data_IF_406685910825
#
_entry.id   IF_406685910825
#
_cell.length_a   1.000
_cell.length_b   1.000
_cell.length_c   1.000
_cell.angle_alpha   90.00
_cell.angle_beta   90.00
_cell.angle_gamma   90.00
#
_symmetry.space_group_name_H-M   'P 1'
#
loop_
_entity.id
_entity.type
_entity.pdbx_description
1 polymer ?
#
# COMPACT_ATOMS: atom_id res chain seq x y z
N UNK A 1 -7.12 -7.42 -14.87
CA UNK A 1 -6.86 -6.99 -13.62
C UNK A 1 -7.89 -6.15 -13.15
N UNK A 2 -8.11 -6.00 -12.13
CA UNK A 2 -9.44 -5.56 -11.26
C UNK A 2 -9.00 -4.50 -10.16
N UNK A 3 -8.91 -3.57 -9.93
CA UNK A 3 -9.18 -2.97 -8.65
C UNK A 3 -10.00 -2.96 -7.82
N UNK A 4 -9.56 -3.73 -6.49
CA UNK A 4 -10.28 -4.08 -5.19
C UNK A 4 -10.07 -3.49 -4.14
N UNK A 5 -11.08 -2.86 -3.86
CA UNK A 5 -11.13 -1.37 -2.22
C UNK A 5 -10.41 -2.51 -1.60
N UNK A 6 -9.44 -2.21 -1.04
CA UNK A 6 -8.87 -2.39 0.72
C UNK A 6 -8.99 -2.03 1.68
N UNK A 7 -9.22 -1.20 1.71
CA UNK A 7 -9.65 0.15 2.75
C UNK A 7 -10.08 1.72 2.28
N UNK A 8 -11.13 2.01 3.51
CA UNK A 8 -12.20 3.07 3.21
C UNK A 8 -12.15 3.64 4.97
N UNK A 9 -11.72 4.42 5.08
CA UNK A 9 -11.54 5.46 6.54
C UNK A 9 -11.80 6.65 6.22
N UNK A 10 -12.26 7.09 7.17
CA UNK A 10 -12.20 8.53 7.66
C UNK A 10 -11.64 8.62 8.95
N UNK A 11 -11.05 10.03 9.16
CA UNK A 11 -10.37 10.21 9.98
C UNK A 11 -10.34 11.49 10.53
N UNK A 12 -10.72 12.04 11.72
CA UNK A 12 -11.10 13.57 12.39
C UNK A 12 -9.57 14.03 12.82
N UNK A 13 -8.94 14.61 12.25
CA UNK A 13 -7.88 15.41 12.36
C UNK A 13 -7.30 16.47 13.73
N UNK A 14 -8.59 17.04 13.60
CA UNK A 14 -8.62 17.95 14.69
C UNK A 14 -8.59 18.21 16.22
N UNK A 15 -8.91 16.60 16.44
CA UNK A 15 -8.07 15.86 17.50
C UNK A 15 -7.30 16.41 18.68
N UNK A 16 -7.07 16.61 19.30
CA UNK A 16 -6.08 16.09 20.75
C UNK A 16 -5.79 15.15 21.53
N UNK A 17 -5.16 14.29 21.72
CA UNK A 17 -3.67 14.20 20.71
C UNK A 17 -4.43 14.07 19.46
N UNK A 18 -3.56 14.62 18.52
CA UNK A 18 -3.67 14.21 16.92
C UNK A 18 -3.91 12.71 16.33
N UNK A 19 -4.53 12.01 15.75
CA UNK A 19 -4.19 10.72 15.27
C UNK A 19 -3.77 10.38 14.30
N UNK A 20 -2.68 9.27 14.86
CA UNK A 20 -1.85 8.49 13.82
C UNK A 20 -2.77 7.92 12.84
N UNK A 21 -2.14 8.21 11.28
CA UNK A 21 -3.08 7.17 10.19
C UNK A 21 -2.20 6.06 10.22
N UNK A 22 -2.51 4.94 10.51
CA UNK A 22 -1.64 3.63 10.01
C UNK A 22 -2.51 2.28 9.32
N UNK A 23 -2.44 2.32 8.82
CA UNK A 23 -3.27 1.14 7.45
C UNK A 23 -2.34 -0.08 7.85
N UNK A 24 -2.77 -1.22 8.70
CA UNK A 24 -2.24 -2.20 9.21
C UNK A 24 -2.89 -3.16 8.80
N UNK A 25 -2.10 -3.60 7.45
CA UNK A 25 -2.56 -4.43 6.05
C UNK A 25 -1.17 -4.91 5.32
N UNK A 26 -1.46 -6.08 5.03
CA UNK A 26 -0.50 -7.30 4.18
C UNK A 26 -1.11 -6.93 2.45
N UNK A 27 -0.25 -6.26 2.06
CA UNK A 27 -0.91 -5.36 0.57
C UNK A 27 -0.16 -6.97 -0.15
N UNK A 28 -0.96 -7.22 -1.04
CA UNK A 28 -0.64 -8.00 -2.10
C UNK A 28 -0.20 -7.83 -3.26
N UNK A 29 -0.77 -6.47 -3.92
CA UNK A 29 -0.09 -6.05 -5.38
C UNK A 29 0.90 -5.04 -4.46
N UNK A 30 1.77 -4.51 -5.47
CA UNK A 30 2.80 -3.42 -5.22
C UNK A 30 2.23 -1.88 -6.11
N UNK A 31 1.32 -2.45 -6.33
CA UNK A 31 0.31 -1.77 -7.48
C UNK A 31 -0.57 -1.07 -6.54
N UNK A 32 -1.33 0.29 -5.84
CA UNK A 32 -1.61 0.57 -4.84
C UNK A 32 -2.51 1.72 -5.51
N UNK A 33 -3.56 2.02 -5.90
CA UNK A 33 -4.49 3.44 -5.89
C UNK A 33 -5.00 3.75 -4.62
N UNK A 34 -4.76 5.03 -4.24
CA UNK A 34 -4.83 6.08 -3.18
C UNK A 34 -5.71 7.13 -3.65
N UNK A 35 -7.20 6.85 -3.09
CA UNK A 35 -7.47 8.24 -2.83
C UNK A 35 -7.52 8.63 -1.37
N UNK A 36 -6.72 10.45 -2.02
CA UNK A 36 -7.44 11.01 -0.59
C UNK A 36 -9.13 12.38 -0.60
N UNK A 37 -9.85 12.31 0.17
CA UNK A 37 -10.24 13.36 0.20
C UNK A 37 -10.63 14.33 1.53
N UNK A 38 -10.79 15.44 1.80
CA UNK A 38 -11.08 16.60 2.47
C UNK A 38 -12.24 16.96 2.88
N UNK A 39 -12.73 17.13 4.27
CA UNK A 39 -13.80 17.87 4.20
C UNK A 39 -13.36 19.64 4.38
N UNK A 40 -13.89 20.77 3.98
CA UNK A 40 -13.57 22.09 4.15
C UNK A 40 -12.77 22.65 2.89
N UNK A 41 -12.17 23.91 3.27
CA UNK A 41 -12.18 24.81 2.05
C UNK A 41 -10.59 25.21 2.14
N UNK A 42 -10.30 24.47 2.77
CA UNK A 42 -8.49 25.12 2.12
C UNK A 42 -8.10 24.32 0.78
N UNK A 43 -7.51 25.30 0.16
CA UNK A 43 -6.85 25.16 -1.40
C UNK A 43 -5.65 24.24 -1.73
N UNK A 44 -5.13 23.77 -0.94
CA UNK A 44 -4.12 23.02 -1.04
C UNK A 44 -4.56 21.72 -1.76
N UNK A 45 -3.43 20.79 -2.69
CA UNK A 45 -3.82 19.88 -3.11
C UNK A 45 -3.19 18.76 -2.29
N UNK A 46 -1.48 19.10 -1.76
CA UNK A 46 -0.92 18.46 -1.33
C UNK A 46 -1.52 18.19 0.04
N UNK A 47 -1.59 16.72 0.83
CA UNK A 47 -2.09 16.59 1.74
C UNK A 47 -1.15 16.20 2.83
N UNK A 48 -0.15 15.36 2.55
CA UNK A 48 1.29 15.24 2.65
C UNK A 48 1.90 14.21 2.41
N UNK A 49 2.66 12.98 3.27
CA UNK A 49 3.25 11.41 2.28
C UNK A 49 2.69 10.39 2.96
N UNK A 50 2.71 9.60 2.04
CA UNK A 50 2.50 7.96 2.37
C UNK A 50 3.72 7.38 2.71
N UNK A 51 4.16 6.74 3.74
CA UNK A 51 5.52 6.06 4.16
C UNK A 51 5.23 4.86 4.28
N UNK A 52 5.98 3.70 3.86
CA UNK A 52 5.63 2.51 4.54
C UNK A 52 6.59 2.37 5.88
N UNK A 53 6.07 1.74 6.53
CA UNK A 53 6.76 1.45 7.92
C UNK A 53 6.63 -0.01 8.45
N UNK A 54 8.15 -0.67 8.92
CA UNK A 54 8.32 -1.93 9.20
C UNK A 54 8.09 -2.08 11.02
N UNK A 55 7.02 -2.21 11.77
CA UNK A 55 6.63 -2.10 13.23
C UNK A 55 7.81 -3.61 13.63
N UNK A 56 8.89 -3.24 13.90
CA UNK A 56 10.03 -4.01 14.89
C UNK A 56 10.03 -3.94 15.88
N UNK A 57 10.57 -5.18 17.19
CA UNK A 57 10.67 -4.80 18.44
C UNK A 57 11.19 -3.68 19.01
N UNK A 58 12.42 -3.30 18.29
CA UNK A 58 13.23 -2.52 18.52
C UNK A 58 12.95 -1.16 18.06
N UNK A 59 11.59 -0.92 17.33
CA UNK A 59 11.15 0.46 17.16
C UNK A 59 10.39 0.54 15.75
N UNK A 60 9.96 1.34 15.13
CA UNK A 60 9.20 1.75 13.69
C UNK A 60 10.54 1.85 12.47
N UNK A 61 10.81 1.06 11.88
CA UNK A 61 11.50 1.40 10.50
C UNK A 61 10.52 2.10 9.58
N UNK A 62 11.25 3.02 9.00
CA UNK A 62 10.48 4.10 7.97
C UNK A 62 10.94 3.78 6.45
N UNK A 63 10.70 3.46 5.73
CA UNK A 63 10.97 3.20 4.43
C UNK A 63 10.65 5.01 3.68
N UNK A 64 10.54 4.47 2.05
CA UNK A 64 11.17 6.03 1.30
C UNK A 64 9.37 6.92 1.45
N UNK A 65 9.45 8.17 1.91
CA UNK A 65 8.60 9.07 2.27
C UNK A 65 8.27 9.44 0.79
N UNK A 66 6.91 9.16 -0.04
CA UNK A 66 6.43 9.80 -0.99
C UNK A 66 5.15 10.63 -0.76
N UNK A 67 5.15 11.94 -1.76
CA UNK A 67 4.16 12.45 -1.51
C UNK A 67 2.66 12.19 -1.81
N UNK A 68 1.92 12.25 -1.45
CA UNK A 68 0.27 11.99 -1.18
C UNK A 68 -0.35 13.77 -1.63
N UNK A 69 -1.37 13.66 -2.54
CA UNK A 69 -2.35 14.71 -2.92
C UNK A 69 -3.43 14.09 -2.96
N UNK A 70 -4.74 15.42 -3.09
CA UNK A 70 -6.17 15.17 -3.22
C UNK A 70 -6.58 14.23 -4.39
N UNK A 71 -7.40 13.83 -4.44
CA UNK A 71 -7.77 13.40 -5.17
C UNK A 71 -7.61 11.41 -5.47
N UNK A 72 -7.18 10.80 -6.87
CA UNK A 72 -6.72 9.26 -6.74
C UNK A 72 -5.17 9.39 -6.90
N UNK A 73 -4.71 8.73 -6.72
CA UNK A 73 -2.95 8.43 -7.25
C UNK A 73 -2.85 7.01 -7.04
N UNK A 74 -1.74 6.53 -8.01
CA UNK A 74 -1.11 5.21 -8.35
C UNK A 74 0.13 5.69 -7.54
N UNK A 75 -0.30 4.30 -6.61
CA UNK A 75 1.52 4.38 -5.85
C UNK A 75 1.88 3.15 -6.44
N UNK A 76 3.29 2.88 -6.95
CA UNK A 76 4.15 1.21 -7.08
C UNK A 76 5.31 1.73 -5.42
N UNK A 77 4.95 0.67 -5.06
CA UNK A 77 5.36 -0.01 -3.63
C UNK A 77 6.61 -0.68 -3.87
N UNK A 78 7.38 -0.13 -3.08
CA UNK A 78 8.90 -1.38 -3.46
C UNK A 78 8.79 -2.78 -3.09
N UNK A 79 9.66 -3.86 -3.59
CA UNK A 79 9.32 -5.49 -2.85
C UNK A 79 9.16 -5.20 -1.45
N UNK A 80 10.15 -4.74 -1.01
CA UNK A 80 10.22 -4.71 0.43
C UNK A 80 9.32 -4.06 1.59
N UNK A 81 8.43 -2.67 0.75
CA UNK A 81 7.21 -2.46 1.16
C UNK A 81 6.15 -2.91 1.82
N UNK A 82 6.07 -4.24 0.87
CA UNK A 82 5.07 -5.05 1.03
C UNK A 82 4.77 -5.64 2.60
N UNK A 83 5.93 -5.91 2.91
CA UNK A 83 6.50 -6.47 4.23
C UNK A 83 6.05 -5.68 5.71
N UNK A 84 5.80 -4.41 5.15
CA UNK A 84 5.15 -3.66 6.27
C UNK A 84 3.73 -3.22 6.05
N UNK A 85 3.67 -2.13 7.18
CA UNK A 85 2.18 -1.13 7.15
C UNK A 85 2.71 -0.18 6.18
N UNK A 86 1.70 0.84 6.08
CA UNK A 86 1.50 2.05 5.57
C UNK A 86 1.19 3.44 6.50
N UNK A 87 1.65 3.76 6.37
CA UNK A 87 1.57 5.35 7.31
C UNK A 87 1.20 6.51 6.50
N UNK A 88 0.13 7.47 7.03
CA UNK A 88 -0.12 8.53 6.29
C UNK A 88 -0.06 9.77 6.78
N UNK A 89 1.34 10.41 6.61
CA UNK A 89 1.62 11.60 7.57
C UNK A 89 1.04 12.63 7.00
N UNK A 90 -0.01 13.03 7.26
CA UNK A 90 -0.69 14.59 6.93
C UNK A 90 0.04 16.02 7.61
N UNK A 91 0.01 17.05 6.32
CA UNK A 91 0.13 17.94 7.50
C UNK A 91 -0.60 18.69 8.38
N UNK A 92 0.13 19.48 9.45
CA UNK A 92 -0.55 19.58 10.41
C UNK A 92 -2.34 20.83 10.16
N UNK A 93 -2.06 21.18 9.22
CA UNK A 93 -3.51 22.26 8.72
C UNK A 93 -4.80 21.17 8.33
N UNK A 94 -4.23 19.71 7.63
CA UNK A 94 -4.99 19.26 7.44
C UNK A 94 -6.31 18.92 8.38
N UNK A 95 -7.45 19.15 8.12
CA UNK A 95 -8.63 18.84 9.39
C UNK A 95 -9.27 17.56 9.28
N UNK A 96 -9.51 17.48 8.48
CA UNK A 96 -10.61 15.68 8.18
C UNK A 96 -10.10 15.05 6.72
N UNK A 97 -9.73 14.04 6.89
CA UNK A 97 -9.17 13.17 5.87
C UNK A 97 -9.89 11.73 5.91
N UNK A 98 -10.32 11.77 4.49
CA UNK A 98 -10.99 10.27 4.49
C UNK A 98 -9.81 9.64 3.34
N UNK A 99 -9.12 8.20 3.86
CA UNK A 99 -8.72 7.43 2.72
C UNK A 99 -9.54 6.72 2.50
N UNK A 100 -9.16 5.88 0.64
CA UNK A 100 -9.57 4.79 0.51
C UNK A 100 -8.51 4.38 -0.35
N UNK A 101 -7.88 2.76 -0.56
CA UNK A 101 -7.14 2.40 -1.18
C UNK A 101 -7.33 1.46 -1.70
N UNK A 102 -6.87 0.99 -3.14
CA UNK A 102 -7.70 0.34 -3.78
C UNK A 102 -6.09 -1.20 -4.72
N UNK A 103 -6.23 -2.17 -4.19
CA UNK A 103 -4.87 -3.11 -4.62
C UNK A 103 -5.53 -3.57 -6.17
N UNK A 104 -4.32 -3.48 -7.23
CA UNK A 104 -4.54 -4.22 -8.40
C UNK A 104 -4.43 -5.47 -8.80
N UNK A 105 -5.48 -6.26 -8.16
CA UNK A 105 -5.22 -7.95 -8.81
C UNK A 105 -5.19 -8.24 -9.73
N UNK A 106 -3.98 -9.44 -9.29
CA UNK A 106 -3.42 -10.36 -10.91
C UNK A 106 -2.77 -9.73 -11.27
N UNK A 107 -2.14 -8.63 -10.28
CA UNK A 107 -0.69 -8.63 -11.25
C UNK A 107 0.29 -8.78 -10.03
N UNK A 108 1.08 -9.82 -10.99
CA UNK A 108 1.97 -10.89 -10.67
C UNK A 108 3.49 -10.33 -10.95
N UNK A 109 4.33 -10.27 -9.96
CA UNK A 109 5.30 -9.83 -9.77
C UNK A 109 6.54 -10.83 -11.28
N UNK A 110 7.64 -9.78 -11.78
CA UNK A 110 8.19 -10.79 -13.20
C UNK A 110 8.69 -11.89 -11.84
N UNK A 111 9.26 -11.73 -10.47
CA UNK A 111 9.81 -12.44 -9.78
C UNK A 111 8.94 -14.07 -9.71
N UNK A 112 7.51 -13.70 -9.53
CA UNK A 112 6.40 -14.29 -8.92
C UNK A 112 6.10 -15.34 -10.09
N UNK A 113 6.19 -14.76 -11.29
CA UNK A 113 6.31 -15.40 -12.05
C UNK A 113 7.38 -16.05 -12.44
N UNK A 114 8.28 -16.00 -12.99
CA UNK A 114 9.85 -16.95 -12.58
C UNK A 114 9.56 -17.81 -11.42
N UNK A 115 9.50 -17.71 -10.65
CA UNK A 115 8.82 -19.03 -9.06
C UNK A 115 7.92 -19.93 -9.92
N UNK A 116 6.70 -19.13 -9.87
CA UNK A 116 5.27 -20.07 -10.39
C UNK A 116 5.74 -21.05 -11.90
N UNK A 117 6.75 -20.52 -12.74
CA UNK A 117 7.69 -20.94 -13.99
C UNK A 117 8.07 -22.27 -13.74
N UNK A 118 9.24 -21.74 -12.69
CA UNK A 118 10.29 -22.81 -11.97
C UNK A 118 9.30 -24.20 -11.48
N UNK A 119 8.30 -23.91 -10.41
CA UNK A 119 7.58 -24.99 -10.18
C UNK A 119 6.68 -25.96 -10.90
N UNK A 120 6.23 -24.92 -12.08
CA UNK A 120 5.82 -25.61 -12.80
C UNK A 120 6.67 -26.41 -14.28
N UNK A 121 7.82 -25.79 -14.28
CA UNK A 121 9.00 -26.82 -15.04
C UNK A 121 9.12 -27.88 -13.99
N UNK A 122 9.67 -27.97 -12.77
CA UNK A 122 9.85 -29.22 -11.64
C UNK A 122 9.06 -30.24 -11.68
N UNK A 123 7.32 -29.67 -11.39
CA UNK A 123 6.26 -30.57 -11.62
C UNK A 123 6.41 -31.44 -13.13
N UNK A 124 6.59 -30.97 -14.15
CA UNK A 124 6.21 -31.34 -15.38
C UNK A 124 7.90 -32.41 -15.57
N UNK A 125 8.72 -32.14 -15.25
CA UNK A 125 10.24 -33.00 -15.05
C UNK A 125 9.67 -34.15 -14.26
N UNK A 126 9.67 -34.01 -12.82
CA UNK A 126 8.88 -34.99 -12.28
C UNK A 126 7.41 -36.20 -12.78
N UNK A 127 7.28 -35.38 -13.43
CA UNK A 127 6.05 -36.24 -14.19
C UNK A 127 6.49 -37.41 -15.55
N UNK A 128 7.81 -36.58 -16.15
CA UNK A 128 8.17 -37.46 -17.43
C UNK A 128 8.97 -38.43 -17.00
N UNK A 129 10.09 -38.15 -15.18
CA UNK A 129 10.84 -39.52 -14.62
C UNK A 129 9.67 -40.59 -14.28
N UNK A 130 8.75 -40.31 -13.97
CA UNK A 130 7.82 -40.96 -13.56
C UNK A 130 7.32 -42.18 -14.29
N UNK A 131 6.89 -41.59 -15.51
CA UNK A 131 6.51 -42.19 -16.74
C UNK A 131 7.93 -42.98 -17.58
N UNK A 132 9.05 -42.89 -16.62
CA UNK A 132 9.57 -44.02 -17.64
C UNK A 132 10.13 -45.35 -16.81
#
# INVERSE_FOLDING_TARGET
MDWVKVYDKAFNLHTNPRPRIVIIRSFQSRILSIQTSKFGSWDYSFIGWIVPILNAPSGVSEGRYTRLYLGNQSHILQPHDLVGNLEIKPRLWIPDLTVRIWELQGYSTPEQVALTNFERIESKIDGLINES
#
